data_IF_574091857727
#
_entry.id   IF_574091857727
#
_cell.length_a   1.000
_cell.length_b   1.000
_cell.length_c   1.000
_cell.angle_alpha   90.00
_cell.angle_beta   90.00
_cell.angle_gamma   90.00
#
_symmetry.space_group_name_H-M   'P 1'
#
loop_
_entity.id
_entity.type
_entity.pdbx_description
1 polymer ?
#
# COMPACT_ATOMS: atom_id res chain seq x y z
N UNK A 1 12.98 -28.41 3.66
CA UNK A 1 11.46 -28.40 5.13
C UNK A 1 10.41 -28.15 4.34
N UNK A 2 9.65 -28.92 4.38
CA UNK A 2 8.07 -28.71 3.28
C UNK A 2 7.37 -27.82 3.65
N UNK A 3 7.59 -26.50 5.26
CA UNK A 3 7.15 -25.81 5.43
C UNK A 3 7.87 -24.18 5.03
N UNK A 4 9.21 -24.98 4.59
CA UNK A 4 9.84 -23.27 4.10
C UNK A 4 9.84 -23.12 2.39
N UNK A 5 8.65 -23.65 2.14
CA UNK A 5 8.87 -22.87 0.09
C UNK A 5 8.33 -21.40 0.52
N UNK A 6 8.88 -21.03 -1.28
CA UNK A 6 8.06 -19.70 -1.13
C UNK A 6 6.63 -20.10 -2.11
N UNK A 7 5.60 -19.47 -1.47
CA UNK A 7 4.34 -19.68 -1.72
C UNK A 7 3.98 -18.79 -3.71
N UNK A 8 4.37 -17.73 -3.54
CA UNK A 8 4.25 -17.04 -5.04
C UNK A 8 5.36 -16.47 -5.67
N UNK A 9 5.19 -15.47 -6.44
CA UNK A 9 6.53 -14.71 -7.08
C UNK A 9 6.24 -13.81 -7.80
N UNK A 10 7.21 -12.91 -7.33
CA UNK A 10 6.84 -11.19 -8.04
C UNK A 10 8.19 -11.97 -9.83
N UNK A 11 7.10 -11.40 -11.13
CA UNK A 11 8.00 -11.68 -12.20
C UNK A 11 8.78 -10.06 -12.30
N UNK A 12 9.62 -9.89 -12.16
CA UNK A 12 10.46 -9.08 -12.08
C UNK A 12 10.87 -8.37 -13.82
N UNK A 13 11.05 -7.12 -13.85
CA UNK A 13 10.84 -6.21 -15.06
C UNK A 13 10.52 -7.53 -16.09
N UNK A 14 8.75 -7.17 -16.18
CA UNK A 14 8.18 -8.07 -17.44
C UNK A 14 8.31 -7.48 -18.92
N UNK A 15 8.72 -5.76 -18.65
CA UNK A 15 8.89 -4.90 -19.92
C UNK A 15 9.94 -5.34 -20.38
N UNK A 16 11.13 -6.10 -19.84
CA UNK A 16 12.70 -6.23 -20.49
C UNK A 16 12.62 -7.67 -20.77
N UNK A 17 11.46 -8.12 -21.17
CA UNK A 17 12.09 -9.85 -21.14
C UNK A 17 11.35 -10.22 -22.11
N UNK A 18 11.18 -11.67 -22.67
CA UNK A 18 10.33 -12.16 -23.55
C UNK A 18 8.74 -13.00 -22.82
N UNK A 19 7.85 -12.32 -23.41
CA UNK A 19 6.71 -12.29 -22.67
C UNK A 19 6.36 -14.06 -22.44
N UNK A 20 6.89 -15.00 -22.96
CA UNK A 20 6.52 -16.17 -22.96
C UNK A 20 6.83 -16.73 -21.56
N UNK A 21 7.72 -15.79 -20.88
CA UNK A 21 7.84 -16.33 -19.42
C UNK A 21 6.38 -16.44 -18.46
N UNK A 22 6.09 -15.42 -18.72
CA UNK A 22 4.18 -15.15 -18.39
C UNK A 22 3.49 -16.44 -18.58
N UNK A 23 3.62 -16.76 -19.47
CA UNK A 23 2.74 -18.58 -19.72
C UNK A 23 3.80 -19.49 -19.24
N UNK A 24 4.83 -19.24 -18.77
CA UNK A 24 5.36 -20.65 -18.16
C UNK A 24 4.85 -20.60 -17.29
N UNK A 25 5.52 -19.22 -16.34
CA UNK A 25 4.95 -19.57 -14.75
C UNK A 25 3.63 -19.55 -14.79
N UNK A 26 2.48 -19.29 -15.12
CA UNK A 26 1.19 -19.59 -15.51
C UNK A 26 0.87 -21.04 -15.03
N UNK A 27 1.45 -21.31 -16.21
CA UNK A 27 1.15 -23.33 -16.47
C UNK A 27 1.94 -24.01 -15.38
N UNK A 28 3.09 -23.29 -15.00
CA UNK A 28 3.59 -24.28 -13.89
C UNK A 28 2.90 -23.93 -12.64
N UNK A 29 2.27 -22.84 -12.23
CA UNK A 29 1.58 -22.66 -10.76
C UNK A 29 0.06 -23.72 -10.92
N UNK A 30 -0.74 -23.04 -12.28
CA UNK A 30 -2.00 -24.28 -12.64
C UNK A 30 -1.94 -25.91 -12.38
N UNK A 31 -0.08 -26.35 -13.10
CA UNK A 31 -0.42 -27.47 -12.37
C UNK A 31 0.20 -27.80 -11.56
N UNK A 32 1.27 -27.36 -10.82
CA UNK A 32 1.65 -27.73 -9.59
C UNK A 32 0.75 -27.40 -8.38
N UNK A 33 0.07 -26.18 -8.57
CA UNK A 33 -0.87 -26.15 -7.15
C UNK A 33 -2.67 -25.66 -7.47
N UNK A 34 -2.77 -26.01 -8.90
CA UNK A 34 -4.00 -25.97 -9.26
C UNK A 34 -4.99 -24.34 -8.89
N UNK A 35 -4.17 -23.61 -8.95
CA UNK A 35 -4.81 -22.35 -9.07
C UNK A 35 -5.93 -21.77 -9.76
N UNK A 36 -6.02 -22.52 -10.58
CA UNK A 36 -7.00 -21.88 -11.64
C UNK A 36 -8.27 -22.88 -11.24
N UNK A 37 -8.43 -23.62 -10.57
CA UNK A 37 -9.45 -24.84 -9.36
C UNK A 37 -10.14 -23.71 -8.71
N UNK A 38 -9.97 -22.68 -8.13
CA UNK A 38 -11.03 -21.80 -7.60
C UNK A 38 -10.22 -20.78 -6.62
N UNK A 39 -10.67 -19.78 -6.31
CA UNK A 39 -10.34 -18.65 -5.45
C UNK A 39 -9.05 -18.69 -4.04
N UNK A 40 -9.66 -19.92 -3.92
CA UNK A 40 -8.87 -20.38 -2.31
C UNK A 40 -7.65 -20.91 -2.45
N UNK A 41 -7.47 -21.93 -3.69
CA UNK A 41 -6.21 -22.41 -4.27
C UNK A 41 -5.51 -21.21 -4.59
N UNK A 42 -6.14 -20.25 -5.90
CA UNK A 42 -5.29 -19.31 -6.26
C UNK A 42 -4.79 -18.24 -5.28
N UNK A 43 -5.69 -17.23 -4.16
CA UNK A 43 -5.07 -16.65 -2.99
C UNK A 43 -4.45 -17.16 -2.47
N UNK A 44 -3.64 -18.34 -2.08
CA UNK A 44 -2.79 -18.93 -1.31
C UNK A 44 -1.33 -19.02 -2.17
N UNK A 45 -1.33 -19.02 -3.70
CA UNK A 45 -0.33 -18.61 -4.19
C UNK A 45 0.21 -17.52 -4.75
N UNK A 46 -0.29 -16.36 -3.94
CA UNK A 46 -0.27 -15.27 -4.78
C UNK A 46 0.81 -14.39 -5.44
N UNK A 47 0.87 -14.19 -6.98
CA UNK A 47 2.12 -13.72 -7.64
C UNK A 47 1.72 -12.70 -8.39
N UNK A 48 2.74 -11.65 -8.47
CA UNK A 48 2.71 -10.46 -9.21
C UNK A 48 3.67 -10.23 -10.30
N UNK A 49 3.23 -8.72 -10.58
CA UNK A 49 3.79 -8.42 -12.03
C UNK A 49 5.08 -7.20 -11.59
N UNK A 50 5.67 -6.79 -11.90
CA UNK A 50 6.38 -5.50 -12.46
C UNK A 50 6.59 -5.20 -13.47
N UNK A 51 4.94 -4.76 -14.00
CA UNK A 51 4.63 -4.19 -15.79
C UNK A 51 4.30 -3.21 -15.68
N UNK A 52 5.11 -1.99 -16.34
CA UNK A 52 4.86 -0.66 -15.60
C UNK A 52 4.41 -0.34 -17.19
N UNK A 53 4.06 -1.06 -18.53
CA UNK A 53 3.14 -0.55 -19.56
C UNK A 53 1.72 -0.54 -19.84
N UNK A 54 1.41 0.37 -19.75
CA UNK A 54 -0.32 0.57 -19.27
C UNK A 54 -1.27 -0.19 -20.19
N UNK A 55 -0.22 -1.05 -21.21
CA UNK A 55 -1.15 -2.23 -22.17
C UNK A 55 -1.15 -3.61 -21.46
N UNK A 56 -0.20 -3.94 -20.54
CA UNK A 56 -0.30 -4.79 -20.02
C UNK A 56 -1.19 -5.32 -18.98
N UNK A 57 -1.78 -4.34 -17.95
CA UNK A 57 -3.01 -5.00 -17.29
C UNK A 57 -4.14 -5.67 -18.39
N UNK A 58 -4.59 -5.51 -19.35
CA UNK A 58 -5.33 -5.93 -20.11
C UNK A 58 -4.97 -7.30 -20.95
N UNK A 59 -3.50 -7.20 -21.68
CA UNK A 59 -2.52 -8.64 -22.10
C UNK A 59 -2.74 -9.16 -20.93
N UNK A 60 -2.56 -9.45 -19.86
CA UNK A 60 -2.48 -10.16 -18.45
C UNK A 60 -4.01 -10.63 -18.49
N UNK A 61 -4.64 -9.66 -18.31
CA UNK A 61 -6.04 -10.14 -18.33
C UNK A 61 -6.77 -11.13 -19.41
N UNK A 62 -6.36 -10.95 -20.65
CA UNK A 62 -6.53 -11.83 -21.55
C UNK A 62 -5.87 -12.96 -21.93
N UNK A 63 -4.56 -13.13 -20.52
CA UNK A 63 -3.91 -14.28 -20.57
C UNK A 63 -4.61 -15.11 -19.79
N UNK A 64 -5.45 -14.52 -18.59
CA UNK A 64 -6.22 -15.68 -17.74
C UNK A 64 -5.83 -14.91 -16.49
N UNK A 65 -5.37 -13.89 -16.36
CA UNK A 65 -5.06 -13.23 -15.17
C UNK A 65 -4.57 -13.83 -13.84
N UNK A 66 -2.98 -14.59 -14.17
CA UNK A 66 -2.46 -15.99 -13.67
C UNK A 66 -1.90 -14.92 -12.69
N UNK A 67 -1.14 -13.71 -12.85
CA UNK A 67 -0.60 -12.78 -11.55
C UNK A 67 -1.00 -11.52 -11.57
N UNK A 68 -0.76 -10.79 -10.79
CA UNK A 68 -1.74 -9.36 -10.57
C UNK A 68 -0.93 -8.72 -11.39
N UNK A 69 -1.09 -7.93 -12.03
CA UNK A 69 -0.66 -6.71 -12.90
C UNK A 69 -0.55 -5.36 -11.67
N UNK A 70 0.23 -4.50 -11.91
CA UNK A 70 -0.08 -3.39 -11.05
C UNK A 70 -0.94 -2.21 -11.74
N UNK A 71 -1.14 -1.76 -10.62
CA UNK A 71 -2.54 -0.61 -11.53
C UNK A 71 -1.56 0.68 -11.03
N UNK A 72 -1.02 0.69 -12.08
CA UNK A 72 -0.21 2.28 -12.40
C UNK A 72 -1.05 3.49 -12.33
N UNK A 73 -1.98 3.55 -12.69
CA UNK A 73 -3.23 4.72 -12.84
C UNK A 73 -3.13 5.04 -10.99
N UNK A 74 -3.60 3.75 -10.37
CA UNK A 74 -3.90 4.79 -9.27
C UNK A 74 -2.40 4.78 -8.40
N UNK A 75 -1.03 3.97 -9.18
CA UNK A 75 0.04 4.25 -8.67
C UNK A 75 0.38 6.16 -8.77
N UNK A 76 -0.28 6.22 -10.00
CA UNK A 76 0.22 7.58 -10.20
C UNK A 76 -0.35 8.44 -9.35
N UNK A 77 -1.88 8.63 -9.13
CA UNK A 77 -2.76 9.70 -8.62
C UNK A 77 -1.89 9.56 -7.19
N UNK A 78 -2.16 8.73 -6.34
CA UNK A 78 -1.37 8.43 -5.47
C UNK A 78 -0.08 9.41 -5.08
N UNK A 79 0.97 9.11 -6.34
CA UNK A 79 2.11 10.47 -6.25
C UNK A 79 1.49 11.59 -6.70
N UNK A 80 1.26 11.78 -8.10
CA UNK A 80 0.60 12.85 -8.54
C UNK A 80 -0.37 14.05 -7.78
N UNK A 81 -1.22 13.80 -7.24
CA UNK A 81 -2.20 14.18 -6.14
C UNK A 81 -1.67 14.43 -4.49
N UNK A 82 -0.90 13.62 -4.16
CA UNK A 82 -1.02 13.42 -2.96
C UNK A 82 0.69 13.71 -2.82
N UNK A 83 1.31 13.37 -3.20
CA UNK A 83 2.96 13.11 -2.54
C UNK A 83 3.83 14.18 -3.53
N UNK A 84 3.49 14.48 -4.56
CA UNK A 84 4.52 15.98 -4.92
C UNK A 84 4.24 16.93 -4.11
N UNK A 85 4.58 18.06 -4.80
CA UNK A 85 4.97 19.13 -3.83
C UNK A 85 4.03 20.11 -4.53
N UNK A 86 3.61 21.39 -3.81
CA UNK A 86 2.20 21.84 -3.56
C UNK A 86 2.20 22.46 -5.33
N UNK A 87 3.07 22.96 -5.86
CA UNK A 87 3.69 23.57 -6.78
C UNK A 87 3.17 22.71 -8.29
N UNK A 88 3.59 21.21 -8.15
CA UNK A 88 3.31 20.45 -9.28
C UNK A 88 1.94 19.50 -9.28
N UNK A 89 1.49 19.43 -7.82
CA UNK A 89 0.66 18.49 -7.58
C UNK A 89 -0.35 18.36 -8.45
N UNK A 90 -1.28 17.55 -8.59
CA UNK A 90 -2.75 17.73 -9.58
C UNK A 90 -3.67 18.08 -8.76
N UNK A 91 -5.07 17.71 -9.14
CA UNK A 91 -6.09 17.85 -8.26
C UNK A 91 -6.78 16.77 -7.51
N UNK A 92 -7.12 16.72 -6.66
CA UNK A 92 -7.82 15.24 -6.01
C UNK A 92 -8.99 14.70 -7.01
N UNK A 93 -9.61 15.57 -8.38
CA UNK A 93 -10.20 15.15 -9.25
C UNK A 93 -10.02 13.95 -9.73
N UNK A 94 -8.41 14.01 -10.12
CA UNK A 94 -8.11 12.60 -11.21
C UNK A 94 -8.20 11.63 -10.23
N UNK A 95 -7.98 11.27 -9.38
CA UNK A 95 -8.55 9.96 -8.33
C UNK A 95 -10.05 9.46 -9.34
N UNK A 96 -11.02 10.07 -9.58
CA UNK A 96 -12.19 9.87 -10.27
C UNK A 96 -11.99 10.05 -12.35
N UNK A 97 -11.31 10.79 -12.76
CA UNK A 97 -11.21 10.98 -14.08
C UNK A 97 -9.79 10.06 -14.73
N UNK A 98 -8.85 9.64 -13.88
CA UNK A 98 -7.67 8.68 -14.41
C UNK A 98 -7.57 7.57 -13.72
N UNK A 99 -8.13 6.07 -14.19
CA UNK A 99 -8.47 4.89 -13.45
C UNK A 99 -8.18 4.09 -14.52
N UNK A 100 -7.80 2.95 -13.67
CA UNK A 100 -7.80 1.33 -14.11
C UNK A 100 -9.47 0.79 -13.68
N UNK A 101 -10.11 0.90 -12.13
CA UNK A 101 -11.02 0.96 -11.50
C UNK A 101 -11.76 2.41 -11.46
N UNK A 102 -12.97 2.13 -12.15
CA UNK A 102 -13.72 3.58 -11.57
C UNK A 102 -14.54 2.90 -10.59
N UNK A 103 -13.66 3.68 -9.50
CA UNK A 103 -14.22 3.84 -7.65
C UNK A 103 -15.18 4.79 -7.56
N UNK A 104 -15.76 5.71 -8.73
CA UNK A 104 -17.01 6.16 -8.24
C UNK A 104 -18.23 5.87 -7.20
N UNK A 105 -18.37 4.20 -8.36
CA UNK A 105 -19.65 3.69 -7.42
C UNK A 105 -19.59 2.34 -8.37
N UNK A 106 -17.99 2.27 -7.35
CA UNK A 106 -17.99 0.55 -7.79
C UNK A 106 -18.65 -0.13 -6.58
N UNK A 107 -19.23 -1.38 -7.19
CA UNK A 107 -21.06 -1.76 -6.21
C UNK A 107 -20.42 -3.80 -6.94
N UNK A 108 -19.77 -4.10 -7.90
CA UNK A 108 -19.81 -5.53 -8.19
C UNK A 108 -18.51 -6.22 -7.88
N UNK A 109 -18.72 -7.59 -7.77
CA UNK A 109 -17.63 -8.15 -8.09
C UNK A 109 -17.27 -9.26 -9.00
N UNK A 110 -16.05 -9.84 -9.30
CA UNK A 110 -15.25 -10.32 -10.32
C UNK A 110 -15.55 -9.65 -11.56
N UNK A 111 -15.77 -8.25 -11.78
CA UNK A 111 -15.81 -7.81 -13.06
C UNK A 111 -14.64 -6.71 -13.10
N UNK A 112 -13.80 -6.44 -12.50
CA UNK A 112 -12.35 -5.54 -12.00
C UNK A 112 -11.45 -6.06 -12.17
N UNK A 113 -10.60 -5.92 -13.53
CA UNK A 113 -9.13 -6.71 -13.43
C UNK A 113 -8.01 -6.47 -11.91
N UNK A 114 -8.17 -7.86 -11.39
CA UNK A 114 -7.43 -8.28 -10.29
C UNK A 114 -5.80 -8.00 -10.76
N UNK A 115 -5.69 -6.44 -9.43
CA UNK A 115 -4.31 -6.16 -9.58
C UNK A 115 -3.56 -6.01 -8.48
N UNK A 116 -2.53 -5.30 -8.32
CA UNK A 116 -2.20 -4.71 -7.00
C UNK A 116 -1.80 -3.04 -6.66
N UNK A 117 -1.67 -2.41 -5.93
CA UNK A 117 -1.61 -1.01 -6.16
C UNK A 117 -0.64 -0.57 -4.76
N UNK A 118 0.53 0.09 -4.91
CA UNK A 118 1.27 0.88 -3.89
C UNK A 118 1.45 1.99 -3.99
N UNK A 119 1.94 3.02 -3.22
CA UNK A 119 2.33 4.27 -3.34
C UNK A 119 3.61 4.16 -3.43
N UNK A 120 4.90 3.41 -3.05
CA UNK A 120 6.23 3.72 -3.71
C UNK A 120 6.77 1.96 -3.39
N UNK A 121 8.05 2.04 -3.54
CA UNK A 121 8.92 0.42 -4.07
C UNK A 121 9.79 0.79 -3.01
N UNK A 122 10.63 -0.50 -3.47
CA UNK A 122 12.39 -0.29 -2.83
C UNK A 122 13.06 0.69 -3.75
N UNK A 123 12.11 0.72 -5.21
CA UNK A 123 13.22 1.06 -6.73
C UNK A 123 12.15 2.59 -6.88
N UNK A 124 11.20 2.32 -6.74
CA UNK A 124 10.23 3.32 -7.45
C UNK A 124 10.03 4.45 -6.31
N UNK A 125 9.64 6.01 -6.43
CA UNK A 125 9.64 7.42 -5.43
C UNK A 125 11.26 6.96 -4.25
N UNK A 126 12.01 6.14 -3.98
CA UNK A 126 13.12 6.12 -3.37
C UNK A 126 14.45 6.70 -4.02
N UNK A 127 14.89 5.45 -4.71
CA UNK A 127 16.20 5.76 -4.90
C UNK A 127 16.48 6.69 -6.47
N UNK A 128 15.15 7.30 -6.91
CA UNK A 128 15.70 8.66 -7.84
C UNK A 128 15.72 9.77 -6.90
N UNK A 129 14.75 9.44 -5.69
CA UNK A 129 14.87 10.12 -5.15
C UNK A 129 16.04 10.85 -4.11
N UNK A 130 16.80 9.79 -4.00
CA UNK A 130 18.50 9.60 -3.28
C UNK A 130 19.15 10.49 -4.56
N UNK A 131 19.13 9.60 -5.69
CA UNK A 131 20.09 9.99 -6.59
C UNK A 131 19.68 11.79 -6.82
N UNK A 132 18.72 12.42 -6.84
CA UNK A 132 18.18 13.63 -7.02
C UNK A 132 19.36 14.50 -6.20
N UNK A 133 19.36 13.69 -4.44
CA UNK A 133 19.67 14.36 -3.28
C UNK A 133 21.10 14.09 -3.70
N UNK A 134 21.96 13.49 -4.64
CA UNK A 134 22.98 13.23 -4.82
C UNK A 134 23.78 14.27 -5.82
N UNK A 135 22.70 14.64 -6.61
CA UNK A 135 22.77 15.24 -7.95
C UNK A 135 22.93 16.74 -7.32
N UNK A 136 22.44 17.01 -6.51
CA UNK A 136 22.02 18.95 -5.62
C UNK A 136 23.61 18.25 -4.84
N UNK A 137 24.13 17.39 -4.44
CA UNK A 137 25.21 17.80 -3.29
C UNK A 137 26.54 17.28 -3.79
N UNK A 138 26.69 17.16 -5.37
CA UNK A 138 27.69 16.84 -5.98
C UNK A 138 27.52 17.14 -7.47
N UNK A 139 27.60 18.41 -7.67
CA UNK A 139 27.13 18.80 -9.06
C UNK A 139 28.13 18.14 -10.86
N UNK A 140 29.23 17.14 -10.08
CA UNK A 140 30.13 16.66 -10.74
C UNK A 140 29.88 15.33 -10.91
N UNK A 141 29.32 14.78 -10.04
CA UNK A 141 29.11 13.28 -10.03
C UNK A 141 28.66 12.61 -11.71
N UNK A 142 29.34 11.72 -11.88
CA UNK A 142 29.50 11.02 -13.02
C UNK A 142 27.82 10.12 -13.31
N UNK A 143 27.61 9.56 -12.21
CA UNK A 143 26.28 8.95 -12.28
C UNK A 143 25.34 8.20 -10.70
N UNK A 144 24.48 9.46 -10.63
CA UNK A 144 23.97 9.65 -9.08
C UNK A 144 23.08 8.71 -8.88
N UNK A 145 22.81 7.57 -9.59
CA UNK A 145 22.37 6.65 -9.85
C UNK A 145 23.29 4.96 -9.38
N UNK A 146 24.15 5.45 -9.22
CA UNK A 146 26.05 4.73 -8.97
C UNK A 146 26.65 5.49 -7.61
N UNK A 147 26.09 6.09 -6.33
CA UNK A 147 26.76 7.16 -5.55
C UNK A 147 27.66 6.12 -5.04
N UNK A 148 28.80 6.46 -4.29
CA UNK A 148 29.51 6.05 -3.42
C UNK A 148 29.28 6.15 -2.38
N UNK A 149 29.68 5.14 -0.95
CA UNK A 149 29.03 5.04 0.23
C UNK A 149 28.95 6.22 0.99
N UNK A 150 30.04 7.37 0.93
CA UNK A 150 29.89 8.71 1.48
C UNK A 150 28.85 9.60 0.95
N UNK A 151 28.61 9.80 -0.35
CA UNK A 151 27.85 10.22 -1.38
C UNK A 151 26.55 10.09 -0.53
N UNK A 152 26.08 8.31 -0.79
CA UNK A 152 24.62 7.39 -0.05
C UNK A 152 24.75 8.09 1.00
N UNK A 153 25.50 8.44 2.25
CA UNK A 153 25.66 8.19 3.84
C UNK A 153 25.21 10.14 3.81
N UNK A 154 25.69 11.02 2.82
CA UNK A 154 25.19 12.37 2.73
C UNK A 154 23.87 12.93 2.25
N UNK A 155 23.66 11.95 1.45
CA UNK A 155 22.28 12.12 0.79
C UNK A 155 21.27 11.21 1.86
N UNK A 156 21.16 10.18 2.45
CA UNK A 156 20.28 9.98 3.99
C UNK A 156 20.14 11.03 4.93
N UNK A 157 21.28 11.40 4.96
CA UNK A 157 21.63 12.74 6.29
C UNK A 157 20.25 13.76 5.65
N UNK A 158 20.25 13.96 4.37
CA UNK A 158 19.44 15.23 3.66
C UNK A 158 17.70 14.83 4.05
N UNK A 159 17.95 13.25 3.18
CA UNK A 159 16.58 12.69 2.93
C UNK A 159 16.00 12.50 4.48
N UNK A 160 16.63 12.08 5.63
CA UNK A 160 15.83 11.42 7.00
C UNK A 160 15.37 13.03 7.40
N UNK A 161 16.35 14.34 7.40
CA UNK A 161 15.64 15.36 7.83
C UNK A 161 14.32 16.48 7.48
N UNK A 162 15.01 15.86 5.89
CA UNK A 162 13.57 16.43 4.76
C UNK A 162 11.82 16.14 5.37
N UNK A 163 12.14 14.35 5.52
CA UNK A 163 10.99 13.81 5.59
C UNK A 163 10.56 14.10 7.39
N UNK A 164 10.72 15.15 7.96
CA UNK A 164 10.87 15.31 9.19
C UNK A 164 9.64 17.00 8.93
N UNK A 165 10.26 17.61 7.82
CA UNK A 165 10.24 19.08 7.30
C UNK A 165 8.39 19.29 7.16
N UNK A 166 7.85 20.02 7.21
CA UNK A 166 6.33 20.48 6.62
C UNK A 166 6.33 20.83 5.47
N UNK A 167 7.53 21.65 5.44
CA UNK A 167 7.91 21.91 3.48
C UNK A 167 9.35 21.27 3.06
N UNK A 168 8.81 20.10 2.88
CA UNK A 168 9.75 18.79 2.36
C UNK A 168 10.28 19.28 1.04
N UNK A 169 11.63 19.60 0.28
CA UNK A 169 12.39 19.41 -1.00
C UNK A 169 12.41 18.47 -1.95
N UNK A 170 12.71 17.23 -1.05
CA UNK A 170 12.71 15.80 -1.97
C UNK A 170 11.86 14.84 -1.46
N UNK A 171 11.56 14.97 -0.38
CA UNK A 171 10.45 13.86 0.27
C UNK A 171 8.76 14.15 0.00
N UNK A 172 8.16 12.92 0.17
CA UNK A 172 6.74 12.90 -0.08
C UNK A 172 6.01 13.36 0.62
N UNK A 173 5.27 14.16 0.66
CA UNK A 173 3.93 14.95 1.05
C UNK A 173 3.07 13.65 0.97
N UNK A 174 2.36 13.71 2.62
CA UNK A 174 0.79 13.20 2.45
C UNK A 174 0.84 11.86 2.20
N UNK A 175 1.65 11.05 2.79
CA UNK A 175 1.82 9.64 2.97
C UNK A 175 0.75 9.06 3.70
N UNK A 176 0.61 9.75 4.93
CA UNK A 176 -0.70 9.21 5.48
C UNK A 176 -2.14 9.13 4.64
N UNK A 177 -2.69 10.11 3.76
CA UNK A 177 -3.38 10.47 3.14
C UNK A 177 -3.81 9.45 1.40
N UNK A 178 -2.11 9.30 1.33
CA UNK A 178 -2.08 8.40 -0.29
C UNK A 178 -2.35 6.66 0.70
N UNK A 179 -1.78 6.47 1.94
CA UNK A 179 -1.96 4.67 2.66
C UNK A 179 -3.74 5.14 3.00
N UNK A 180 -4.41 6.00 3.50
CA UNK A 180 -6.00 5.99 4.04
C UNK A 180 -6.42 5.88 2.18
N UNK A 181 -5.87 6.47 0.79
CA UNK A 181 -6.48 6.04 -0.28
C UNK A 181 -6.00 4.21 -0.62
N UNK A 182 -4.55 3.69 -0.32
CA UNK A 182 -4.62 2.99 -0.81
C UNK A 182 -5.22 1.51 -0.26
N UNK A 183 -5.11 2.03 1.14
CA UNK A 183 -5.50 0.73 2.43
C UNK A 183 -7.21 0.83 2.39
N UNK A 184 -7.97 1.37 1.53
CA UNK A 184 -9.46 1.73 1.63
C UNK A 184 -10.43 1.20 0.79
N UNK A 185 -9.07 1.75 -0.89
CA UNK A 185 -9.77 1.47 -2.27
C UNK A 185 -10.41 -0.32 -2.21
N UNK A 186 -11.23 -0.44 -2.99
CA UNK A 186 -12.12 -1.31 -3.35
C UNK A 186 -11.26 -1.99 -4.81
N UNK A 187 -11.16 -3.46 -4.89
CA UNK A 187 -11.00 -4.07 -6.21
C UNK A 187 -9.21 -3.84 -6.27
N UNK A 188 -8.68 -3.80 -5.51
CA UNK A 188 -6.97 -3.44 -5.23
C UNK A 188 -6.53 -4.50 -4.31
N UNK A 189 -5.22 -5.27 -4.46
CA UNK A 189 -4.53 -5.63 -3.56
C UNK A 189 -3.72 -4.46 -2.79
N UNK A 190 -3.52 -3.96 -2.06
CA UNK A 190 -2.69 -3.17 -1.38
C UNK A 190 -1.45 -4.08 -1.25
N UNK A 191 -0.25 -3.53 -1.74
CA UNK A 191 1.00 -3.64 -0.90
C UNK A 191 1.68 -1.85 -0.26
N UNK A 192 2.03 -2.76 0.87
CA UNK A 192 2.64 -1.47 1.83
C UNK A 192 4.01 -1.38 1.24
N UNK A 193 4.89 -0.59 1.59
CA UNK A 193 6.26 -0.67 1.30
C UNK A 193 7.05 -0.54 2.85
N UNK A 194 8.06 -1.51 2.87
CA UNK A 194 8.86 -1.67 4.32
C UNK A 194 9.07 -0.11 4.42
N UNK A 195 9.95 0.93 3.88
CA UNK A 195 10.30 1.85 3.79
C UNK A 195 9.14 3.11 3.95
N UNK A 196 8.17 3.01 4.21
CA UNK A 196 6.99 3.44 5.04
C UNK A 196 6.86 3.53 6.01
N UNK A 197 7.05 2.17 6.89
CA UNK A 197 6.86 1.49 8.07
C UNK A 197 8.14 2.13 9.07
N UNK A 198 9.21 2.07 8.26
CA UNK A 198 10.49 1.83 8.63
C UNK A 198 11.76 2.67 8.10
N UNK A 199 12.05 3.39 8.78
CA UNK A 199 13.74 3.73 7.74
C UNK A 199 13.91 3.41 6.66
N UNK A 200 14.20 4.09 5.04
CA UNK A 200 15.06 3.44 4.04
C UNK A 200 16.23 2.48 4.64
N UNK A 201 16.99 3.53 5.01
CA UNK A 201 18.12 3.30 5.64
C UNK A 201 18.55 2.29 7.34
N UNK A 202 19.50 2.14 7.65
CA UNK A 202 19.71 1.22 8.99
C UNK A 202 19.47 0.28 8.96
N UNK A 203 19.45 -0.67 10.03
CA UNK A 203 19.04 -1.64 10.39
C UNK A 203 17.39 -2.10 10.51
N UNK A 204 17.45 -3.47 9.60
CA UNK A 204 16.16 -3.94 9.71
C UNK A 204 15.23 -3.95 11.17
N UNK A 205 14.14 -2.51 10.79
CA UNK A 205 12.84 -2.31 12.21
C UNK A 205 13.35 -1.62 13.05
N UNK A 206 14.78 -1.36 12.91
CA UNK A 206 15.17 -0.72 13.94
C UNK A 206 14.57 0.50 14.22
N UNK A 207 14.50 1.40 13.24
CA UNK A 207 13.87 2.71 13.21
C UNK A 207 12.37 3.36 12.04
N UNK A 208 11.77 3.48 13.17
CA UNK A 208 10.46 3.53 12.30
C UNK A 208 10.41 4.95 11.89
N UNK A 209 9.78 4.85 10.69
CA UNK A 209 9.62 6.51 9.80
C UNK A 209 8.46 7.24 10.64
N UNK A 210 8.00 8.25 10.03
CA UNK A 210 7.56 9.67 10.73
C UNK A 210 5.86 9.44 10.16
N UNK A 211 5.84 8.29 9.32
CA UNK A 211 4.80 7.73 8.95
C UNK A 211 3.88 6.24 9.77
N UNK A 212 5.15 5.94 10.25
CA UNK A 212 4.60 4.76 10.89
C UNK A 212 3.03 4.55 11.69
N UNK A 213 2.61 4.95 12.61
CA UNK A 213 1.46 5.35 13.64
C UNK A 213 0.50 5.32 12.20
N UNK A 214 0.24 6.84 11.09
CA UNK A 214 -0.86 6.24 10.48
C UNK A 214 -1.07 4.84 9.84
N UNK A 215 0.03 4.38 9.00
CA UNK A 215 0.13 3.74 8.25
C UNK A 215 -0.34 2.15 9.06
N UNK A 216 0.05 1.70 10.51
CA UNK A 216 0.17 0.88 11.44
C UNK A 216 -1.62 1.17 12.06
N UNK A 217 -2.12 1.99 12.16
CA UNK A 217 -3.83 2.40 12.61
C UNK A 217 -4.07 1.91 11.14
N UNK A 218 -3.79 2.43 10.03
CA UNK A 218 -4.94 1.83 8.87
C UNK A 218 -5.37 0.63 8.96
N UNK A 219 -3.90 -0.02 8.61
CA UNK A 219 -3.84 -1.47 8.49
C UNK A 219 -4.38 -2.39 9.27
N UNK A 220 -4.12 -2.30 10.56
CA UNK A 220 -5.47 -3.09 11.60
C UNK A 220 -7.06 -2.19 11.27
N UNK A 221 -7.03 -0.96 10.98
CA UNK A 221 -8.62 -0.43 10.58
C UNK A 221 -9.04 -1.42 9.58
N UNK A 222 -8.09 -1.89 8.57
CA UNK A 222 -8.37 -2.40 7.60
C UNK A 222 -8.85 -3.85 7.30
N UNK A 223 -8.16 -4.72 8.36
CA UNK A 223 -9.09 -5.93 8.78
C UNK A 223 -10.82 -5.63 9.14
N UNK A 224 -10.20 -4.61 10.23
CA UNK A 224 -11.74 -4.53 11.15
C UNK A 224 -12.86 -3.85 10.54
N UNK A 225 -12.80 -3.17 9.74
CA UNK A 225 -13.74 -2.08 9.04
C UNK A 225 -14.11 -2.31 7.37
N UNK A 226 -12.90 -2.55 6.83
CA UNK A 226 -12.65 -2.36 5.05
C UNK A 226 -13.35 -3.29 4.53
N UNK A 227 -14.76 -3.16 3.91
CA UNK A 227 -15.45 -3.96 3.42
C UNK A 227 -16.68 -3.55 2.42
N UNK A 228 -17.02 -4.42 1.85
CA UNK A 228 -18.19 -3.84 1.11
C UNK A 228 -17.60 -2.92 -0.22
N UNK A 229 -18.69 -2.55 -1.36
CA UNK A 229 -19.50 -1.55 -1.72
C UNK A 229 -18.72 0.03 -1.47
N UNK A 230 -17.83 0.60 -2.75
CA UNK A 230 -17.09 1.71 -3.01
C UNK A 230 -17.74 2.85 -3.56
N UNK A 231 -18.00 3.90 -2.91
CA UNK A 231 -18.04 5.56 -3.52
C UNK A 231 -17.06 6.27 -3.12
N UNK A 232 -16.42 6.94 -4.46
CA UNK A 232 -15.98 8.12 -4.47
C UNK A 232 -16.42 9.12 -4.98
N UNK A 233 -15.84 10.58 -4.46
CA UNK A 233 -16.36 11.85 -5.07
C UNK A 233 -15.69 12.67 -4.77
N UNK A 234 -15.52 13.92 -5.51
CA UNK A 234 -15.18 15.01 -5.13
C UNK A 234 -15.39 16.03 -5.39
N UNK A 235 -15.50 17.33 -4.56
CA UNK A 235 -16.88 18.20 -4.55
C UNK A 235 -16.40 19.40 -5.60
N UNK A 236 -17.07 20.50 -5.40
CA UNK A 236 -16.58 21.40 -6.16
C UNK A 236 -15.29 22.34 -5.51
N UNK A 237 -14.76 22.10 -3.41
CA UNK A 237 -13.43 22.46 -3.18
C UNK A 237 -12.42 21.79 -3.12
N UNK A 238 -12.50 20.76 -4.33
CA UNK A 238 -11.61 19.78 -4.61
C UNK A 238 -11.05 18.85 -3.09
N UNK A 239 -12.17 18.64 -2.72
CA UNK A 239 -12.41 17.35 -1.62
C UNK A 239 -12.94 16.63 -2.17
N UNK A 240 -11.90 15.31 -1.89
CA UNK A 240 -12.18 14.17 -2.18
C UNK A 240 -13.21 13.69 -0.76
N UNK A 241 -13.67 12.67 -1.46
CA UNK A 241 -14.60 11.58 -0.21
C UNK A 241 -14.52 10.58 -0.75
N UNK A 242 -14.33 9.64 0.01
CA UNK A 242 -14.29 7.79 -0.36
C UNK A 242 -14.96 7.20 0.80
N UNK A 243 -16.13 6.21 0.72
CA UNK A 243 -16.55 5.48 1.74
C UNK A 243 -16.49 4.32 1.29
N UNK A 244 -16.42 3.18 2.12
CA UNK A 244 -16.86 1.27 1.92
C UNK A 244 -18.21 1.45 3.35
N UNK A 245 -19.23 0.77 2.13
CA UNK A 245 -20.37 0.53 3.09
C UNK A 245 -20.42 -0.74 3.95
N UNK A 246 -19.14 -1.55 4.29
CA UNK A 246 -19.34 -2.81 5.40
C UNK A 246 -19.82 -4.02 4.61
N UNK A 247 -19.49 -4.72 4.94
CA UNK A 247 -19.45 -6.45 4.06
C UNK A 247 -20.93 -6.56 4.32
N UNK A 248 -20.91 -6.88 3.16
CA UNK A 248 -22.33 -7.60 2.18
C UNK A 248 -23.18 -6.31 2.25
N UNK A 249 -22.46 -4.66 1.82
CA UNK A 249 -23.12 -3.72 1.43
C UNK A 249 -22.33 -3.43 0.33
N UNK A 250 -22.89 -3.51 -1.09
CA UNK A 250 -22.29 -3.10 -2.36
C UNK A 250 -22.71 -2.27 -2.95
N UNK A 251 -24.02 -1.40 -2.83
CA UNK A 251 -24.75 -0.24 -2.67
C UNK A 251 -24.57 1.04 -1.83
N UNK A 252 -24.60 2.09 -1.67
CA UNK A 252 -25.73 3.48 -0.88
C UNK A 252 -27.01 2.82 -0.04
N UNK A 253 -27.77 2.01 -0.98
CA UNK A 253 -29.18 1.59 -0.92
C UNK A 253 -29.23 0.05 0.12
N UNK A 254 -27.72 -0.30 0.23
CA UNK A 254 -28.34 -1.76 0.80
C UNK A 254 -28.53 -1.44 2.17
N UNK A 255 -28.68 -2.09 2.77
CA UNK A 255 -29.32 -2.04 4.47
C UNK A 255 -28.04 -3.18 5.32
N UNK A 256 -27.43 -3.88 4.42
CA UNK A 256 -26.63 -4.90 4.77
C UNK A 256 -26.99 -6.03 5.40
N UNK A 257 -25.88 -6.70 6.87
CA UNK A 257 -26.48 -7.77 7.30
C UNK A 257 -26.16 -6.50 8.83
N UNK A 258 -26.02 -7.77 9.84
CA UNK A 258 -25.74 -7.48 11.47
C UNK A 258 -24.28 -6.79 11.82
N UNK A 259 -23.46 -7.29 10.65
CA UNK A 259 -21.96 -7.19 10.72
C UNK A 259 -21.27 -6.34 10.18
N UNK A 260 -22.37 -5.84 8.86
CA UNK A 260 -22.08 -4.79 8.43
C UNK A 260 -22.21 -3.10 8.95
N UNK A 261 -23.11 -3.30 9.79
CA UNK A 261 -23.90 -2.25 11.22
C UNK A 261 -22.11 -1.74 11.76
N UNK A 262 -21.34 -2.16 12.51
CA UNK A 262 -20.07 -1.83 12.53
C UNK A 262 -18.72 -1.66 12.27
N UNK A 263 -19.32 -2.02 10.27
CA UNK A 263 -18.04 -2.34 9.58
C UNK A 263 -18.72 -0.98 8.98
N UNK A 264 -17.16 -0.48 7.78
CA UNK A 264 -17.35 0.28 6.78
C UNK A 264 -16.34 1.11 7.01
N UNK A 265 -16.10 2.21 5.99
CA UNK A 265 -15.04 3.42 6.45
C UNK A 265 -14.93 4.67 5.56
N UNK A 266 -15.41 5.78 6.38
CA UNK A 266 -15.60 7.47 5.51
C UNK A 266 -13.94 8.03 5.31
N UNK A 267 -13.55 8.18 4.19
CA UNK A 267 -12.32 9.12 4.52
C UNK A 267 -12.43 10.28 3.66
N UNK A 268 -11.96 11.21 3.68
CA UNK A 268 -11.74 12.87 3.53
C UNK A 268 -10.61 12.98 3.51
N UNK A 269 -10.14 13.65 1.69
CA UNK A 269 -8.96 14.20 1.75
C UNK A 269 -8.76 15.37 1.15
N UNK A 270 -8.02 16.33 1.41
CA UNK A 270 -7.44 17.38 0.79
C UNK A 270 -6.06 17.97 0.68
N UNK A 271 -5.95 17.94 -0.68
CA UNK A 271 -4.35 18.48 -1.26
C UNK A 271 -4.29 19.62 -0.97
N UNK A 272 -5.29 21.08 -0.46
CA UNK A 272 -4.70 21.63 -0.23
C UNK A 272 -4.89 22.88 0.79
N UNK A 273 -3.30 23.02 1.42
CA UNK A 273 -3.06 23.32 2.66
C UNK A 273 -3.53 24.56 3.12
N UNK A 274 -4.15 25.40 1.94
CA UNK A 274 -4.96 26.72 2.40
C UNK A 274 -6.08 26.99 2.50
N UNK A 275 -6.87 25.14 2.04
CA UNK A 275 -8.55 24.94 2.08
C UNK A 275 -9.12 26.04 3.30
N UNK A 276 -10.26 26.86 2.57
CA UNK A 276 -11.08 26.84 3.53
C UNK A 276 -12.74 26.95 3.00
N UNK A 277 -13.17 25.98 3.50
CA UNK A 277 -14.62 26.60 2.89
C UNK A 277 -15.33 27.51 3.15
N UNK A 278 -15.98 28.02 2.48
CA UNK A 278 -17.32 29.20 2.68
C UNK A 278 -18.49 28.87 3.53
N UNK A 279 -18.73 29.70 4.73
CA UNK A 279 -19.85 29.36 5.15
C UNK A 279 -21.15 28.80 4.85
N UNK A 280 -21.22 27.86 5.55
CA UNK A 280 -22.64 27.45 4.51
C UNK A 280 -22.38 26.01 3.86
N UNK A 281 -21.21 25.98 3.22
CA UNK A 281 -20.54 25.01 2.67
C UNK A 281 -20.31 23.63 3.51
N UNK A 282 -20.67 22.70 2.92
CA UNK A 282 -20.50 21.02 3.71
C UNK A 282 -19.73 20.16 3.05
N UNK A 283 -18.99 19.27 3.43
CA UNK A 283 -18.40 17.95 2.81
C UNK A 283 -19.32 16.61 3.68
N UNK A 284 -19.66 15.62 2.77
CA UNK A 284 -20.68 14.92 3.40
C UNK A 284 -19.68 13.26 2.71
N UNK A 285 -19.96 12.32 3.87
CA UNK A 285 -19.71 11.09 3.82
C UNK A 285 -20.99 10.59 3.66
N UNK A 286 -21.33 10.02 2.58
CA UNK A 286 -22.70 9.58 2.29
C UNK A 286 -22.27 7.72 2.97
N UNK A 287 -22.47 7.76 3.67
CA UNK A 287 -22.33 6.11 4.66
C UNK A 287 -22.83 5.11 4.28
N UNK A 288 -24.37 5.37 3.60
CA UNK A 288 -25.65 4.49 2.98
C UNK A 288 -26.60 4.06 4.07
N UNK A 289 -27.42 3.15 3.30
CA UNK A 289 -28.73 2.90 3.93
C UNK A 289 -28.56 1.71 5.13
N UNK A 290 -27.13 1.02 5.64
CA UNK A 290 -26.57 0.23 6.50
C UNK A 290 -26.75 1.31 7.96
N UNK A 291 -26.54 2.35 7.67
CA UNK A 291 -25.46 3.84 8.72
C UNK A 291 -26.50 4.37 8.78
N UNK A 292 -27.80 4.62 9.03
CA UNK A 292 -28.40 5.55 9.33
C UNK A 292 -28.80 5.90 11.10
N UNK A 293 -28.42 7.05 11.40
CA UNK A 293 -28.72 7.37 13.10
C UNK A 293 -27.50 6.45 13.85
N UNK A 294 -26.60 7.04 13.38
CA UNK A 294 -24.89 6.26 14.09
C UNK A 294 -24.03 7.14 14.51
N UNK A 295 -23.56 6.85 15.41
CA UNK A 295 -22.26 7.46 16.30
C UNK A 295 -21.09 6.29 14.98
N UNK A 296 -20.29 7.64 14.60
CA UNK A 296 -18.87 7.34 14.36
C UNK A 296 -18.01 8.24 14.92
N UNK A 297 -16.49 7.63 15.11
CA UNK A 297 -15.67 8.28 15.64
C UNK A 297 -14.44 8.08 14.54
N UNK A 298 -13.70 9.48 14.91
CA UNK A 298 -12.00 9.21 13.99
C UNK A 298 -11.45 8.12 14.58
N UNK A 299 -10.66 7.83 13.15
CA UNK A 299 -9.59 7.36 13.39
C UNK A 299 -8.24 7.42 12.72
N UNK A 300 -8.37 8.61 12.28
CA UNK A 300 -7.23 9.64 11.65
C UNK A 300 -8.27 10.94 11.86
N UNK A 301 -7.11 11.84 12.13
CA UNK A 301 -7.93 13.04 12.39
C UNK A 301 -6.53 14.19 11.89
N UNK A 302 -6.69 15.01 11.13
CA UNK A 302 -5.95 16.38 11.20
C UNK A 302 -5.70 17.07 12.51
N UNK A 303 -4.38 17.67 12.69
CA UNK A 303 -4.20 18.93 13.84
C UNK A 303 -2.90 19.76 13.26
N UNK A 304 -2.95 20.75 14.19
CA UNK A 304 -1.79 21.89 13.52
C UNK A 304 -1.24 20.97 13.42
N UNK A 305 0.13 20.23 13.95
CA UNK A 305 1.06 19.97 14.40
C UNK A 305 1.30 18.68 13.68
N UNK A 306 0.24 17.88 12.89
CA UNK A 306 0.57 16.77 12.84
C UNK A 306 -1.02 16.10 12.43
N UNK A 307 -0.97 14.71 12.89
CA UNK A 307 -2.24 13.74 12.58
C UNK A 307 -2.46 13.36 14.49
N UNK A 308 -3.70 13.32 14.72
CA UNK A 308 -4.06 12.77 15.74
C UNK A 308 -4.71 11.04 15.42
N UNK A 309 -4.26 9.59 16.17
CA UNK A 309 -4.91 8.36 15.96
C UNK A 309 -5.72 8.08 16.97
N UNK A 310 -6.64 6.87 16.74
CA UNK A 310 -7.23 6.39 17.63
C UNK A 310 -7.63 5.42 17.76
N UNK A 311 -7.00 4.46 18.11
CA UNK A 311 -6.49 2.75 18.08
C UNK A 311 -8.10 2.43 18.61
N UNK A 312 -8.74 3.36 19.27
CA UNK A 312 -10.46 2.68 19.88
C UNK A 312 -10.94 3.50 19.87
N UNK A 313 -12.66 3.31 20.46
CA UNK A 313 -13.38 4.23 20.44
C UNK A 313 -13.79 5.29 21.63
N UNK A 314 -12.06 5.33 22.47
CA UNK A 314 -12.20 5.75 23.77
C UNK A 314 -11.68 6.81 23.02
N UNK A 315 -12.02 8.08 23.83
CA UNK A 315 -11.58 9.43 23.75
C UNK A 315 -11.49 10.19 22.30
N UNK A 316 -11.79 8.76 21.47
CA UNK A 316 -11.90 9.19 19.64
C UNK A 316 -13.12 10.47 19.98
N UNK A 317 -13.04 11.65 18.87
CA UNK A 317 -13.80 12.54 18.69
C UNK A 317 -15.44 11.87 17.90
N UNK A 318 -16.47 11.79 18.20
CA UNK A 318 -17.72 11.11 17.62
C UNK A 318 -18.59 12.23 16.38
N UNK A 319 -18.80 11.65 16.05
CA UNK A 319 -19.98 12.40 15.07
C UNK A 319 -21.13 11.78 14.59
N UNK A 320 -22.17 11.92 14.29
CA UNK A 320 -23.58 11.09 14.10
C UNK A 320 -24.06 11.16 12.65
N UNK A 321 -24.50 10.47 12.16
CA UNK A 321 -24.70 10.47 10.63
C UNK A 321 -26.44 10.87 11.03
N UNK A 322 -26.96 11.12 9.83
CA UNK A 322 -28.35 11.65 9.97
C UNK A 322 -29.26 10.56 9.37
N UNK A 323 -30.23 10.76 9.37
CA UNK A 323 -31.39 9.71 8.90
C UNK A 323 -31.24 9.35 7.72
N UNK A 324 -30.83 9.85 6.74
CA UNK A 324 -30.06 9.25 5.68
C UNK A 324 -28.97 7.98 5.46
N UNK A 325 -27.93 8.51 6.33
CA UNK A 325 -26.90 7.88 6.68
C UNK A 325 -25.39 8.80 6.19
N UNK A 326 -25.54 9.97 6.38
CA UNK A 326 -25.07 11.32 5.67
C UNK A 326 -23.97 11.73 7.17
N UNK A 327 -22.64 11.69 7.03
CA UNK A 327 -22.04 12.22 7.93
C UNK A 327 -21.58 13.89 7.48
N UNK A 328 -22.12 15.16 8.01
CA UNK A 328 -21.73 16.10 7.32
C UNK A 328 -20.67 16.79 8.31
N UNK A 329 -19.71 17.49 7.46
CA UNK A 329 -18.95 18.30 7.90
C UNK A 329 -18.85 19.88 8.10
N UNK A 330 -18.49 20.69 7.76
CA UNK A 330 -18.71 21.95 7.76
C UNK A 330 -16.70 22.45 7.84
N UNK A 331 -17.07 24.27 7.87
CA UNK A 331 -15.56 25.08 7.97
C UNK A 331 -15.05 25.09 8.91
N UNK A 332 -16.05 24.49 10.31
CA UNK A 332 -15.34 23.99 11.70
C UNK A 332 -14.31 23.08 11.88
N UNK A 333 -14.75 21.83 10.86
CA UNK A 333 -14.03 20.74 10.94
C UNK A 333 -13.20 20.35 9.78
N UNK A 334 -13.54 20.74 8.77
CA UNK A 334 -12.61 21.01 7.66
C UNK A 334 -11.57 22.13 7.04
N UNK A 335 -10.09 22.05 7.36
CA UNK A 335 -9.80 22.81 6.81
C UNK A 335 -8.22 22.91 6.26
N UNK A 336 -7.63 23.42 5.45
CA UNK A 336 -6.36 23.22 5.08
C UNK A 336 -4.73 23.27 6.29
N UNK A 337 -4.11 22.46 6.17
CA UNK A 337 -3.25 22.78 7.04
C UNK A 337 -1.73 22.09 6.09
N UNK A 338 -0.25 22.71 6.91
CA UNK A 338 1.13 22.67 6.46
C UNK A 338 1.93 21.93 7.11
N UNK A 339 1.67 20.72 7.53
CA UNK A 339 2.83 20.12 8.79
C UNK A 339 3.41 19.10 8.19
N UNK A 340 4.64 18.50 8.80
CA UNK A 340 5.28 17.05 8.70
C UNK A 340 4.24 15.79 7.92
N UNK A 341 3.20 15.69 8.34
CA UNK A 341 2.46 14.68 7.96
C UNK A 341 1.48 15.21 6.97
N UNK A 342 0.55 15.98 6.72
CA UNK A 342 -0.01 16.73 5.99
C UNK A 342 0.14 17.78 5.61
N UNK A 343 -0.20 17.98 4.11
CA UNK A 343 0.19 19.18 3.12
C UNK A 343 -1.23 19.62 2.34
N UNK A 344 -2.43 19.54 2.90
CA UNK A 344 -3.77 19.38 2.84
C UNK A 344 -4.75 19.01 4.29
N UNK A 345 -5.81 18.26 3.88
CA UNK A 345 -6.33 17.53 4.70
C UNK A 345 -6.39 16.25 4.80
N UNK A 346 -6.53 15.39 5.94
CA UNK A 346 -6.90 13.79 5.66
C UNK A 346 -8.09 13.73 7.34
N UNK A 347 -9.13 13.01 7.39
CA UNK A 347 -9.83 12.41 8.24
C UNK A 347 -10.29 11.40 8.09
N UNK A 348 -10.60 10.36 8.96
CA UNK A 348 -10.63 8.41 8.44
C UNK A 348 -12.03 8.82 10.00
N UNK A 349 -13.05 7.59 9.42
CA UNK A 349 -14.27 7.62 10.31
C UNK A 349 -14.58 6.31 10.22
N UNK A 350 -14.73 5.84 11.53
CA UNK A 350 -15.15 4.22 11.76
C UNK A 350 -16.15 4.17 12.79
N UNK A 351 -17.30 3.36 12.16
CA UNK A 351 -18.19 3.22 13.52
C UNK A 351 -17.92 2.87 14.49
N UNK A 352 -19.01 3.55 15.74
CA UNK A 352 -18.58 3.07 16.78
C UNK A 352 -19.05 1.49 17.42
N UNK A 353 -18.45 0.95 18.06
CA UNK A 353 -19.14 -0.23 18.81
C UNK A 353 -18.47 -1.40 18.30
N UNK A 354 -17.67 -1.58 17.37
CA UNK A 354 -16.86 -2.93 16.70
C UNK A 354 -16.17 -3.29 17.71
N UNK A 355 -16.33 -4.86 17.80
CA UNK A 355 -15.75 -5.78 19.06
C UNK A 355 -14.00 -5.23 18.63
N UNK A 356 -13.03 -6.05 19.80
CA UNK A 356 -11.83 -6.54 19.34
C UNK A 356 -11.43 -6.53 18.47
N UNK A 357 -12.38 -7.88 18.07
CA UNK A 357 -11.55 -9.27 17.38
C UNK A 357 -12.90 -9.27 16.13
N UNK A 358 -13.30 -7.90 15.79
CA UNK A 358 -14.15 -7.67 14.58
C UNK A 358 -13.24 -7.95 13.24
N UNK A 359 -13.93 -8.81 12.25
CA UNK A 359 -12.81 -8.48 11.03
C UNK A 359 -13.96 -8.80 9.92
N UNK A 360 -13.82 -7.74 9.33
CA UNK A 360 -14.40 -7.44 8.13
C UNK A 360 -13.81 -8.09 6.46
N UNK A 361 -13.15 -8.95 6.83
CA UNK A 361 -12.58 -9.76 5.49
C UNK A 361 -13.35 -11.15 5.40
N UNK A 362 -13.32 -11.56 3.82
CA UNK A 362 -13.82 -12.67 3.58
C UNK A 362 -12.49 -13.59 3.04
N UNK A 363 -13.53 -14.78 3.60
CA UNK A 363 -12.29 -16.38 3.05
C UNK A 363 -12.76 -16.10 1.17
N UNK A 364 -11.81 -16.74 0.75
CA UNK A 364 -11.70 -17.21 -0.43
C UNK A 364 -12.79 -18.09 -0.69
N UNK A 365 -13.37 -17.99 -1.66
CA UNK A 365 -14.44 -19.27 -2.24
C UNK A 365 -13.47 -20.61 -2.74
N UNK A 366 -14.10 -21.71 -2.35
CA UNK A 366 -13.52 -23.32 -2.73
C UNK A 366 -14.15 -23.84 -3.55
N UNK A 367 -15.89 -22.99 -4.18
CA UNK A 367 -16.31 -23.32 -5.76
C UNK A 367 -15.45 -23.31 -6.67
N UNK A 368 -15.53 -24.52 -7.53
CA UNK A 368 -15.13 -24.85 -8.75
C UNK A 368 -15.10 -23.69 -9.60
N UNK A 369 -13.98 -23.12 -9.98
CA UNK A 369 -13.78 -22.12 -10.95
C UNK A 369 -14.39 -22.65 -12.47
N UNK A 370 -15.14 -21.59 -13.02
CA UNK A 370 -15.58 -21.72 -14.49
C UNK A 370 -15.08 -20.84 -15.25
N UNK A 371 -14.51 -19.77 -14.77
CA UNK A 371 -13.98 -18.58 -15.74
C UNK A 371 -12.83 -19.44 -16.19
N UNK A 372 -11.88 -18.42 -17.25
CA UNK A 372 -10.69 -18.91 -17.68
C UNK A 372 -9.77 -17.96 -17.00
N UNK A 373 -10.00 -17.32 -15.87
CA UNK A 373 -8.96 -16.72 -15.19
C UNK A 373 -8.71 -17.07 -13.45
N UNK A 374 -7.40 -16.73 -13.12
CA UNK A 374 -6.84 -17.38 -11.87
C UNK A 374 -7.46 -16.74 -10.72
N UNK A 375 -7.14 -15.11 -10.91
CA UNK A 375 -7.42 -14.46 -10.12
C UNK A 375 -8.58 -14.03 -10.04
N UNK A 376 -9.87 -13.78 -9.26
CA UNK A 376 -10.71 -12.43 -9.51
C UNK A 376 -10.91 -11.42 -8.35
N UNK A 377 -11.19 -10.42 -9.15
CA UNK A 377 -11.55 -8.60 -8.20
C UNK A 377 -12.37 -8.87 -7.65
N UNK A 378 -12.27 -9.62 -6.34
CA UNK A 378 -13.76 -10.38 -5.31
C UNK A 378 -13.24 -9.58 -3.72
N UNK A 379 -14.07 -9.76 -2.96
CA UNK A 379 -13.75 -9.02 -1.49
C UNK A 379 -13.25 -10.32 -0.65
N UNK A 380 -12.84 -11.49 -1.23
CA UNK A 380 -11.81 -12.40 -0.79
C UNK A 380 -10.42 -11.98 -1.23
N UNK A 381 -10.23 -11.10 -2.11
CA UNK A 381 -9.15 -10.81 -2.67
C UNK A 381 -8.65 -9.77 -2.62
N UNK A 382 -10.04 -9.29 -2.33
CA UNK A 382 -9.38 -7.30 -1.54
C UNK A 382 -9.07 -7.71 0.18
N UNK A 383 -9.70 -9.16 0.46
CA UNK A 383 -8.93 -8.97 1.91
C UNK A 383 -7.60 -9.28 1.78
N UNK A 384 -6.90 -9.27 0.73
CA UNK A 384 -5.53 -9.45 0.85
C UNK A 384 -4.79 -8.80 0.97
N UNK A 385 -3.52 -8.48 1.88
CA UNK A 385 -2.61 -7.60 1.79
C UNK A 385 -0.93 -7.82 1.49
N UNK A 386 -0.50 -7.09 0.37
CA UNK A 386 1.04 -7.63 0.51
C UNK A 386 1.91 -6.55 0.96
N UNK A 387 3.42 -6.91 1.73
CA UNK A 387 4.40 -6.14 2.35
C UNK A 387 5.33 -6.67 1.72
N UNK A 388 6.04 -5.55 0.95
CA UNK A 388 6.99 -5.35 0.19
C UNK A 388 8.17 -5.31 1.49
N UNK A 389 9.18 -6.50 2.14
CA UNK A 389 9.29 -6.52 3.35
C UNK A 389 11.40 -5.97 3.24
N UNK A 390 11.33 -4.96 2.11
CA UNK A 390 12.82 -4.63 2.07
C UNK A 390 12.86 -3.10 1.71
N UNK A 391 14.09 -2.69 1.69
CA UNK A 391 14.73 -1.45 1.18
C UNK A 391 15.64 -2.11 0.54
N UNK A 392 16.04 -1.24 -0.45
CA UNK A 392 17.46 -0.94 -1.43
C UNK A 392 18.44 -0.46 -0.37
N UNK A 393 18.21 0.71 0.34
CA UNK A 393 19.19 0.92 1.64
C UNK A 393 19.70 0.95 2.78
N UNK A 394 19.06 -0.52 3.72
CA UNK A 394 19.15 -1.09 4.52
C UNK A 394 20.60 -1.07 5.04
N UNK A 395 21.36 -1.15 6.05
CA UNK A 395 22.60 -1.43 6.07
C UNK A 395 22.73 -3.06 6.25
N UNK A 396 24.07 -3.17 6.27
CA UNK A 396 24.40 -4.35 6.50
C UNK A 396 24.17 -4.75 7.84
N UNK A 397 24.24 -5.86 8.02
CA UNK A 397 24.08 -6.24 9.58
C UNK A 397 25.41 -6.83 10.08
N UNK A 398 25.59 -5.85 11.33
CA UNK A 398 26.83 -6.18 12.35
C UNK A 398 27.20 -7.62 13.09
N UNK A 399 25.51 -7.68 13.51
CA UNK A 399 26.00 -9.06 14.41
C UNK A 399 24.53 -9.88 13.55
N UNK A 400 24.24 -11.34 13.86
CA UNK A 400 23.71 -12.52 13.38
C UNK A 400 22.30 -11.60 13.80
N UNK A 401 21.96 -11.47 14.83
CA UNK A 401 20.22 -11.14 15.37
C UNK A 401 20.03 -9.89 14.42
N UNK A 402 20.50 -8.82 13.55
CA UNK A 402 20.16 -8.26 12.75
C UNK A 402 19.68 -8.47 11.39
N UNK A 403 20.15 -9.63 11.14
CA UNK A 403 19.88 -9.78 9.88
C UNK A 403 18.06 -10.42 9.57
N UNK A 404 18.14 -9.49 8.44
CA UNK A 404 17.00 -8.76 8.00
C UNK A 404 15.95 -10.30 8.08
N UNK A 405 16.66 -11.51 7.48
CA UNK A 405 15.61 -12.99 7.89
C UNK A 405 15.27 -13.31 9.44
N UNK A 406 16.29 -12.85 9.86
CA UNK A 406 15.88 -13.18 11.61
C UNK A 406 15.19 -12.06 12.10
N UNK A 407 14.75 -11.49 11.82
CA UNK A 407 14.19 -10.08 12.56
C UNK A 407 12.49 -10.05 11.95
N UNK A 408 12.75 -10.81 10.88
CA UNK A 408 11.60 -11.60 10.06
C UNK A 408 10.72 -12.33 10.95
N UNK A 409 11.44 -13.57 11.07
CA UNK A 409 10.94 -14.32 11.58
C UNK A 409 10.44 -14.32 13.01
N UNK A 410 11.09 -13.13 13.99
CA UNK A 410 11.07 -12.65 15.07
C UNK A 410 9.58 -11.92 15.52
N UNK A 411 9.45 -11.26 14.37
CA UNK A 411 8.39 -10.19 13.75
C UNK A 411 6.79 -10.60 13.21
N UNK A 412 6.59 -12.11 12.72
CA UNK A 412 5.45 -12.87 12.55
C UNK A 412 4.03 -11.81 12.51
N UNK A 413 4.26 -12.32 14.27
CA UNK A 413 2.83 -11.87 14.86
C UNK A 413 2.63 -10.55 14.56
N UNK A 414 3.48 -9.45 14.51
CA UNK A 414 3.28 -7.82 13.72
C UNK A 414 2.54 -7.97 12.31
N UNK A 415 3.40 -8.46 11.19
CA UNK A 415 2.81 -9.23 10.22
C UNK A 415 1.18 -8.83 9.85
N UNK A 416 0.83 -9.99 10.64
CA UNK A 416 -0.59 -11.13 11.41
C UNK A 416 -1.35 -10.26 11.60
N UNK A 417 -1.02 -9.17 12.32
CA UNK A 417 -1.67 -7.90 13.40
C UNK A 417 -2.43 -6.97 11.87
N UNK A 418 -1.22 -6.69 11.02
CA UNK A 418 -1.61 -5.65 10.01
C UNK A 418 -2.44 -6.01 8.82
N UNK A 419 -2.78 -7.61 8.73
CA UNK A 419 -3.43 -8.22 8.00
C UNK A 419 -2.49 -8.84 6.80
N UNK A 420 -1.09 -8.47 6.86
CA UNK A 420 -0.37 -8.79 6.06
C UNK A 420 -0.58 -10.35 5.20
N UNK A 421 -0.94 -10.63 4.38
CA UNK A 421 -1.03 -11.72 3.84
C UNK A 421 -0.65 -12.71 2.52
N UNK A 422 0.67 -11.89 2.19
CA UNK A 422 1.84 -11.94 1.60
C UNK A 422 3.14 -11.33 1.68
N UNK A 423 3.89 -12.23 2.40
CA UNK A 423 4.93 -11.14 2.64
C UNK A 423 6.00 -11.09 1.28
N UNK A 424 6.07 -10.50 0.59
CA UNK A 424 7.53 -9.82 -0.53
C UNK A 424 8.68 -9.62 0.14
N UNK A 425 9.64 -10.87 0.30
CA UNK A 425 11.26 -11.05 0.43
C UNK A 425 11.83 -9.94 -0.49
N UNK A 426 12.67 -9.46 -0.21
CA UNK A 426 13.88 -9.34 -0.99
C UNK A 426 14.53 -10.33 -1.79
N UNK A 427 14.92 -10.31 -3.05
CA UNK A 427 15.65 -11.39 -4.04
C UNK A 427 16.94 -11.69 -3.08
N UNK A 428 16.90 -13.46 -2.85
CA UNK A 428 17.52 -13.73 -2.10
C UNK A 428 18.58 -14.39 -2.31
N UNK A 429 18.94 -13.91 -3.89
CA UNK A 429 20.11 -14.18 -4.13
C UNK A 429 21.38 -13.39 -3.76
N UNK A 430 23.08 -14.43 -3.89
CA UNK A 430 23.95 -13.64 -3.33
C UNK A 430 24.25 -12.37 -3.94
N UNK A 431 24.26 -10.84 -4.07
CA UNK A 431 24.75 -10.21 -4.92
C UNK A 431 26.04 -10.42 -5.47
N UNK A 432 26.19 -9.70 -6.39
CA UNK A 432 27.72 -9.49 -7.20
C UNK A 432 28.08 -8.27 -6.64
N UNK A 433 29.41 -8.25 -6.47
CA UNK A 433 29.82 -6.77 -5.85
C UNK A 433 30.97 -5.54 -7.02
N UNK A 434 30.32 -6.36 -8.29
CA UNK A 434 31.21 -5.24 -9.03
C UNK A 434 31.07 -3.61 -9.46
N UNK A 435 30.09 -3.24 -8.10
CA UNK A 435 29.63 -2.03 -8.42
C UNK A 435 29.48 -1.34 -9.46
N UNK A 436 28.93 -1.81 -10.49
CA UNK A 436 28.81 -1.33 -11.73
C UNK A 436 27.71 -0.34 -11.90
N UNK A 437 26.56 -0.98 -11.09
CA UNK A 437 24.68 -0.44 -10.71
C UNK A 437 24.71 -0.84 -9.38
N UNK A 438 23.47 0.31 -9.20
CA UNK A 438 23.36 0.57 -7.67
C UNK A 438 22.82 -0.74 -6.66
N UNK A 439 22.60 -1.50 -7.75
CA UNK A 439 22.19 -2.74 -6.46
C UNK A 439 22.89 -3.89 -6.51
N UNK A 440 24.42 -3.47 -7.31
CA UNK A 440 25.32 -4.06 -6.61
C UNK A 440 26.28 -3.42 -5.30
N UNK A 441 26.05 -2.47 -5.77
CA UNK A 441 26.65 -1.33 -4.50
C UNK A 441 26.13 -1.67 -3.06
N UNK A 442 24.69 -1.83 -3.34
CA UNK A 442 23.97 -1.96 -1.98
C UNK A 442 23.53 -3.37 -1.64
N UNK A 443 23.61 -3.91 -2.58
CA UNK A 443 23.64 -5.55 -2.28
C UNK A 443 22.56 -6.42 -1.87
N UNK A 444 21.20 -5.36 -2.90
CA UNK A 444 19.65 -6.14 -2.23
C UNK A 444 19.14 -7.19 -3.19
N UNK A 445 20.18 -7.58 -4.21
CA UNK A 445 19.81 -8.89 -4.43
C UNK A 445 19.72 -9.34 -5.96
N UNK A 446 19.28 -7.73 -6.54
CA UNK A 446 18.58 -7.76 -7.85
C UNK A 446 20.24 -8.13 -9.23
N UNK A 447 21.36 -7.76 -8.46
CA UNK A 447 22.67 -8.30 -9.25
C UNK A 447 23.49 -8.94 -8.62
N UNK A 448 23.30 -10.56 -9.56
CA UNK A 448 23.91 -11.46 -8.86
C UNK A 448 24.35 -12.30 -10.33
N UNK A 449 25.04 -13.10 -9.67
CA UNK A 449 25.70 -14.26 -10.28
C UNK A 449 25.50 -15.58 -10.25
N UNK A 450 25.32 -16.14 -9.54
CA UNK A 450 24.31 -17.63 -9.19
C UNK A 450 23.29 -17.79 -8.89
N UNK A 451 21.74 -18.13 -10.21
CA UNK A 451 20.62 -18.23 -9.38
C UNK A 451 20.10 -19.06 -8.46
N UNK A 452 20.94 -19.62 -8.32
CA UNK A 452 20.68 -20.94 -7.09
C UNK A 452 21.41 -20.24 -5.35
N UNK A 453 22.53 -19.65 -5.75
CA UNK A 453 23.20 -18.89 -4.05
C UNK A 453 22.00 -18.36 -3.30
N UNK A 454 20.86 -18.53 -2.22
CA UNK A 454 20.49 -17.88 -1.71
C UNK A 454 20.85 -17.75 -0.39
N UNK A 455 22.16 -17.59 -0.64
CA UNK A 455 23.06 -17.43 1.00
C UNK A 455 23.31 -18.75 1.72
N UNK A 456 23.77 -19.65 0.90
CA UNK A 456 24.06 -20.92 1.28
C UNK A 456 26.29 -20.88 1.57
N UNK A 457 26.31 -20.96 2.64
CA UNK A 457 28.04 -21.74 3.29
C UNK A 457 28.23 -19.87 3.44
N UNK A 458 28.24 -18.55 2.77
CA UNK A 458 28.26 -17.53 3.64
C UNK A 458 26.59 -16.57 3.74
N UNK A 459 26.21 -15.79 4.46
CA UNK A 459 25.18 -15.14 4.72
C UNK A 459 25.02 -13.90 3.32
N UNK A 460 23.69 -13.62 2.57
CA UNK A 460 23.88 -12.66 1.75
C UNK A 460 23.44 -11.67 2.60
N UNK A 461 22.89 -10.28 2.36
CA UNK A 461 22.46 -9.08 2.98
C UNK A 461 21.24 -9.69 3.92
N UNK A 462 20.73 -10.23 3.67
CA UNK A 462 19.53 -10.94 4.39
C UNK A 462 19.62 -11.71 5.40
N UNK A 463 21.01 -12.88 5.12
CA UNK A 463 21.01 -13.46 6.16
C UNK A 463 21.50 -14.60 5.63
N UNK A 464 21.88 -15.98 6.53
CA UNK A 464 22.03 -17.23 5.58
C UNK A 464 20.83 -18.33 4.78
N UNK A 465 20.98 -18.81 4.42
CA UNK A 465 19.94 -20.00 3.66
C UNK A 465 19.11 -20.58 4.93
N UNK A 466 19.46 -21.15 5.65
CA UNK A 466 18.70 -21.68 7.26
C UNK A 466 17.98 -20.57 8.23
N UNK A 467 18.59 -18.77 7.97
CA UNK A 467 17.97 -17.77 8.58
C UNK A 467 16.47 -17.37 7.81
N UNK A 468 16.83 -17.73 5.79
CA UNK A 468 15.85 -17.64 4.88
C UNK A 468 14.43 -18.57 5.08
N UNK A 469 15.13 -20.04 5.57
CA UNK A 469 13.61 -20.99 6.08
C UNK A 469 13.14 -20.69 7.35
N UNK A 470 13.87 -20.09 8.36
CA UNK A 470 13.11 -19.56 9.40
C UNK A 470 12.25 -18.80 8.91
N UNK A 471 12.29 -18.07 8.57
CA UNK A 471 11.69 -16.38 8.18
C UNK A 471 10.71 -17.06 7.64
#
# INVERSE_FOLDING_TARGET
DADANFDGIRVDAVDNVDADLLQIAADYFKLAYGVDQNDATANQHLSILEDWSHNDPLYVTDQGSNQLTMDDYVHTQLIWSLTKSSDIRGTMQRFVDYYMVDRSNDSTENEAIPNYSFVRAHDSEVQTVIAQIVSDLYPDVENSLAPTTEQLAAAFKVYNEDEKLADKKYTQYNMASAYAMLLTNKDTVPRVYYGDLYTDDGQYMATKSPYYDAINTLLKARVQYVAGGQSMSVDSNDVLTSVRYGKNAMTASDTGTSETRTEGVGVIVSNNAELQLEDGHTVTLHMGAAHKNQAYRALLSTTADGLAYYDTDENAPVAYTDANGDLIFTNESIYGVQNPQVSGYLAVWVPVGAQQDQDARTASDTTTNTSDKVFHSNAALDSQVIYEGFSNFQAFATDSSEYTNVVIAQNADQFKQWGVTSFQLAPQYRSSTDTSFLDSIIQNGYAFTDRYDLGYGTPTKYGTADQLRDA
#
